data_IF_489741813491
#
_entry.id   IF_489741813491
#
_cell.length_a   1.000
_cell.length_b   1.000
_cell.length_c   1.000
_cell.angle_alpha   90.00
_cell.angle_beta   90.00
_cell.angle_gamma   90.00
#
_symmetry.space_group_name_H-M   'P 1'
#
loop_
_entity.id
_entity.type
_entity.pdbx_description
1 polymer ?
#
# COMPACT_ATOMS: atom_id res chain seq x y z
N UNK A 1 -4.46 32.91 32.23
CA UNK A 1 -3.04 32.76 31.74
C UNK A 1 -3.06 32.25 30.63
N UNK A 2 -2.82 32.95 29.57
CA UNK A 2 -2.54 32.62 28.25
C UNK A 2 -1.01 32.34 27.18
N UNK A 3 -1.03 31.04 27.56
CA UNK A 3 -0.41 29.75 26.95
C UNK A 3 0.07 30.49 25.73
N UNK A 4 1.76 31.44 25.45
CA UNK A 4 1.99 32.14 24.53
C UNK A 4 2.51 30.65 23.31
N UNK A 5 2.31 30.64 22.59
CA UNK A 5 2.54 29.60 21.17
C UNK A 5 3.81 28.95 21.65
N UNK A 6 4.34 28.25 21.77
CA UNK A 6 5.76 27.80 21.30
C UNK A 6 5.65 27.98 19.98
N UNK A 7 5.94 28.89 19.23
CA UNK A 7 6.18 28.81 17.52
C UNK A 7 7.69 27.72 17.26
N UNK A 8 7.51 26.50 17.16
CA UNK A 8 8.09 25.47 16.24
C UNK A 8 7.81 24.97 15.39
N UNK A 9 8.49 24.94 14.28
CA UNK A 9 8.19 24.41 12.99
C UNK A 9 7.97 22.85 13.55
N UNK A 10 6.09 22.88 13.00
CA UNK A 10 5.77 21.51 13.45
C UNK A 10 4.65 21.52 14.36
N UNK A 11 4.60 22.74 14.81
CA UNK A 11 3.69 22.85 16.03
C UNK A 11 2.13 23.89 15.48
N UNK A 12 1.09 22.80 15.87
CA UNK A 12 -0.39 23.67 15.35
C UNK A 12 -0.29 24.81 16.19
N UNK A 13 -0.76 26.01 15.51
CA UNK A 13 -0.81 27.06 15.24
C UNK A 13 -2.35 27.29 16.44
N UNK A 14 -2.25 28.55 17.28
CA UNK A 14 -3.68 29.17 17.99
C UNK A 14 -4.68 28.68 17.16
N UNK A 15 -4.20 29.66 15.83
CA UNK A 15 -5.79 28.92 14.74
C UNK A 15 -6.13 27.88 14.48
N UNK A 16 -4.75 27.11 14.51
CA UNK A 16 -5.25 25.42 13.96
C UNK A 16 -6.48 24.64 15.34
N UNK A 17 -5.96 25.01 16.52
CA UNK A 17 -6.11 24.72 17.58
C UNK A 17 -7.93 24.88 17.83
N UNK A 18 -7.62 26.31 17.38
CA UNK A 18 -9.60 27.20 17.63
C UNK A 18 -10.57 26.30 16.21
N UNK A 19 -9.37 25.73 15.20
CA UNK A 19 -10.48 25.06 13.82
C UNK A 19 -10.81 24.10 14.74
N UNK A 20 -9.80 23.25 15.15
CA UNK A 20 -10.25 21.67 16.52
C UNK A 20 -11.32 21.59 16.74
N UNK A 21 -11.86 22.76 17.56
CA UNK A 21 -12.77 22.99 18.75
C UNK A 21 -14.07 23.21 17.90
N UNK A 22 -13.87 23.61 16.96
CA UNK A 22 -15.19 24.48 15.94
C UNK A 22 -15.41 22.92 14.78
N UNK A 23 -14.90 21.98 15.07
CA UNK A 23 -15.31 20.71 14.54
C UNK A 23 -14.32 20.58 13.38
N UNK A 24 -13.79 21.29 12.86
CA UNK A 24 -12.99 21.57 11.54
C UNK A 24 -11.53 20.50 12.26
N UNK A 25 -11.14 19.38 11.68
CA UNK A 25 -9.79 18.94 12.19
C UNK A 25 -8.57 19.78 11.27
N UNK A 26 -8.09 20.00 12.08
CA UNK A 26 -6.94 20.50 10.90
C UNK A 26 -5.57 19.10 11.15
N UNK A 27 -5.94 19.05 9.23
CA UNK A 27 -4.78 18.05 9.19
C UNK A 27 -3.30 18.87 9.14
N UNK A 28 -2.46 18.28 9.65
CA UNK A 28 -1.19 18.22 10.46
C UNK A 28 -0.55 17.82 8.83
N UNK A 29 0.39 18.87 8.56
CA UNK A 29 1.49 18.59 7.45
C UNK A 29 2.27 17.43 7.59
N UNK A 30 2.93 16.81 7.51
CA UNK A 30 3.34 15.36 7.16
C UNK A 30 2.46 14.27 7.93
N UNK A 31 1.33 14.49 8.47
CA UNK A 31 0.67 13.45 9.01
C UNK A 31 -0.36 12.13 7.66
N UNK A 32 -0.89 11.07 8.38
CA UNK A 32 -1.20 10.49 7.63
C UNK A 32 -2.79 10.25 7.73
N UNK A 33 -3.31 10.84 6.58
CA UNK A 33 -4.82 10.94 6.48
C UNK A 33 -5.56 9.60 5.65
N UNK A 34 -6.58 9.08 6.64
CA UNK A 34 -7.60 8.06 5.73
C UNK A 34 -8.08 8.80 4.67
N UNK A 35 -8.12 7.69 3.32
CA UNK A 35 -8.61 8.35 2.18
C UNK A 35 -9.91 7.08 1.99
N UNK A 36 -9.51 6.54 2.25
CA UNK A 36 -10.10 5.10 1.26
C UNK A 36 -10.30 3.50 2.42
N UNK A 37 -11.28 2.77 2.55
CA UNK A 37 -10.90 1.79 2.84
C UNK A 37 -12.03 0.62 2.25
N UNK A 38 -11.23 -0.42 1.99
CA UNK A 38 -12.32 -1.73 1.53
C UNK A 38 -12.44 -2.51 2.22
N UNK A 39 -13.42 -3.29 2.63
CA UNK A 39 -13.48 -3.97 3.24
C UNK A 39 -14.80 -4.92 2.13
N UNK A 40 -14.09 -6.51 2.47
CA UNK A 40 -14.83 -7.58 1.82
C UNK A 40 -15.76 -8.18 2.49
N UNK A 41 -16.87 -8.25 1.60
CA UNK A 41 -18.15 -8.99 2.56
C UNK A 41 -18.36 -10.22 2.70
N UNK A 42 -17.56 -10.44 1.28
CA UNK A 42 -17.34 -12.04 0.74
C UNK A 42 -16.34 -12.59 0.00
N UNK A 43 -16.02 -13.94 -0.17
CA UNK A 43 -14.86 -14.09 -0.44
C UNK A 43 -14.68 -14.79 -1.86
N UNK A 44 -15.26 -13.52 -2.85
CA UNK A 44 -15.88 -14.23 -4.07
C UNK A 44 -14.97 -12.65 -5.13
N UNK A 45 -13.98 -11.87 -4.31
CA UNK A 45 -13.10 -10.73 -4.58
C UNK A 45 -11.88 -11.45 -5.28
N UNK A 46 -11.75 -11.65 -6.09
CA UNK A 46 -9.88 -11.64 -6.86
C UNK A 46 -8.98 -10.83 -7.38
N UNK A 47 -9.82 -9.44 -7.33
CA UNK A 47 -8.47 -7.83 -7.20
C UNK A 47 -9.43 -7.12 -6.44
N UNK A 48 -8.79 -5.99 -5.63
CA UNK A 48 -9.03 -5.00 -5.03
C UNK A 48 -8.60 -4.04 -5.97
N UNK A 49 -9.60 -2.85 -6.48
CA UNK A 49 -8.46 -1.70 -6.86
C UNK A 49 -9.30 -0.37 -6.64
N UNK A 50 -8.26 0.76 -6.31
CA UNK A 50 -8.64 1.92 -5.73
C UNK A 50 -7.95 2.64 -7.40
N UNK A 51 -8.86 3.67 -7.67
CA UNK A 51 -8.86 4.19 -8.81
C UNK A 51 -8.94 5.74 -9.04
N UNK A 52 -8.62 6.36 -9.68
CA UNK A 52 -8.89 8.34 -9.87
C UNK A 52 -8.27 8.37 -8.94
N UNK A 53 -6.99 7.86 -8.59
CA UNK A 53 -6.06 8.52 -7.44
C UNK A 53 -5.47 9.85 -8.09
N UNK A 54 -4.88 10.21 -9.28
CA UNK A 54 -4.31 10.94 -9.87
C UNK A 54 -5.39 12.38 -9.90
N UNK A 55 -6.78 11.78 -10.51
CA UNK A 55 -7.52 13.06 -9.81
C UNK A 55 -7.88 13.86 -8.90
N UNK A 56 -8.05 12.49 -7.87
CA UNK A 56 -8.41 13.01 -6.53
C UNK A 56 -7.43 13.13 -5.99
N UNK A 57 -6.19 12.93 -5.59
CA UNK A 57 -5.49 13.08 -4.58
C UNK A 57 -4.19 14.03 -4.81
N UNK A 58 -3.67 14.09 -6.66
CA UNK A 58 -2.68 13.83 -6.74
C UNK A 58 -2.22 15.25 -6.67
N UNK A 59 -3.27 17.00 -6.20
CA UNK A 59 -3.12 18.26 -6.27
C UNK A 59 -2.53 17.82 -4.26
N UNK A 60 -3.06 17.28 -3.70
CA UNK A 60 -3.01 17.13 -2.39
C UNK A 60 -2.02 16.41 -1.49
N UNK A 61 -1.54 15.31 -1.93
CA UNK A 61 -1.20 14.53 -1.17
C UNK A 61 0.42 14.40 -2.30
N UNK A 62 1.25 13.86 -1.26
CA UNK A 62 2.96 13.77 -2.19
C UNK A 62 2.89 12.07 -2.14
N UNK A 63 2.54 11.32 -0.97
CA UNK A 63 2.54 10.17 -0.70
C UNK A 63 1.61 9.68 -0.57
N UNK A 64 1.36 8.21 -1.13
CA UNK A 64 -0.03 7.13 -0.46
C UNK A 64 1.10 5.97 0.32
N UNK A 65 0.08 5.50 1.61
CA UNK A 65 0.35 4.10 1.98
C UNK A 65 -1.10 3.24 2.19
N UNK A 66 -0.64 2.12 2.01
CA UNK A 66 -1.81 0.98 2.28
C UNK A 66 -1.74 0.23 3.19
N UNK A 67 -2.28 0.02 4.18
CA UNK A 67 -2.56 -0.48 5.34
C UNK A 67 -3.76 -2.27 5.24
N UNK A 68 -2.80 -3.08 4.97
CA UNK A 68 -3.62 -4.15 4.81
C UNK A 68 -3.75 -5.38 5.48
N UNK A 69 -5.26 -5.92 5.68
CA UNK A 69 -5.18 -6.97 6.75
C UNK A 69 -5.95 -8.59 5.82
N UNK A 70 -5.33 -9.09 5.16
CA UNK A 70 -5.78 -10.03 4.35
C UNK A 70 -5.37 -11.40 4.18
N UNK A 71 -6.46 -12.53 3.99
CA UNK A 71 -6.05 -13.78 3.77
C UNK A 71 -6.77 -14.00 2.24
N UNK A 72 -6.10 -14.91 1.87
CA UNK A 72 -6.22 -15.51 0.85
C UNK A 72 -7.43 -17.05 1.39
N UNK A 73 -8.68 -16.78 0.11
CA UNK A 73 -9.86 -17.92 0.58
C UNK A 73 -9.22 -19.13 0.07
N UNK A 74 -9.70 -19.95 0.69
CA UNK A 74 -8.82 -21.43 0.29
C UNK A 74 -9.36 -21.92 -0.54
N UNK A 75 -8.63 -22.19 -1.76
CA UNK A 75 -9.41 -23.06 -2.98
C UNK A 75 -8.33 -23.85 -3.27
N UNK A 76 -8.86 -25.35 -3.25
CA UNK A 76 -8.20 -26.62 -3.30
C UNK A 76 -6.93 -26.63 -3.14
N UNK A 77 -6.29 -26.54 -1.72
CA UNK A 77 -5.45 -27.01 -1.30
C UNK A 77 -4.07 -26.18 -1.30
N UNK A 78 -3.96 -24.96 -2.12
CA UNK A 78 -3.30 -24.11 -2.49
C UNK A 78 -2.07 -23.63 -0.73
N UNK A 79 -1.20 -24.03 -0.76
CA UNK A 79 -0.95 -23.19 0.83
C UNK A 79 -0.16 -22.04 0.80
N UNK A 80 0.04 -21.46 0.23
CA UNK A 80 0.85 -19.89 -0.20
C UNK A 80 0.23 -19.25 -1.13
N UNK A 81 -0.18 -18.14 -0.98
CA UNK A 81 -0.37 -17.26 -1.91
C UNK A 81 0.48 -15.87 -1.69
N UNK A 82 1.06 -15.31 -3.25
CA UNK A 82 1.93 -14.15 -3.23
C UNK A 82 0.78 -13.11 -3.25
N UNK A 83 0.63 -11.96 -2.71
CA UNK A 83 0.10 -10.66 -2.47
C UNK A 83 1.14 -9.87 -3.55
N UNK A 84 -0.02 -9.77 -4.67
CA UNK A 84 0.63 -8.61 -5.68
C UNK A 84 0.14 -7.62 -5.74
N UNK A 85 0.97 -6.26 -6.19
CA UNK A 85 0.16 -4.98 -6.49
C UNK A 85 0.49 -4.62 -8.22
N UNK A 86 -0.76 -4.11 -8.52
CA UNK A 86 -0.08 -3.17 -10.12
C UNK A 86 -0.62 -1.83 -9.62
N UNK A 87 0.13 -1.10 -10.59
CA UNK A 87 0.09 0.18 -10.95
C UNK A 87 -0.42 0.02 -12.06
N UNK A 88 -1.84 1.29 -12.63
CA UNK A 88 -1.92 1.71 -14.15
C UNK A 88 -3.19 0.76 -14.45
N UNK A 89 -3.29 -0.59 -13.75
CA UNK A 89 -4.13 -2.00 -14.10
C UNK A 89 -3.09 -2.95 -14.13
N UNK A 90 -4.07 -4.01 -14.26
CA UNK A 90 -3.89 -5.36 -14.16
C UNK A 90 -3.08 -5.79 -16.07
N UNK A 91 -1.66 -5.29 -16.10
CA UNK A 91 -1.24 -5.75 -17.27
C UNK A 91 -1.33 -4.70 -18.23
N UNK A 92 -1.85 -3.55 -17.52
CA UNK A 92 -2.13 -1.83 -18.02
C UNK A 92 -0.42 -1.66 -19.41
N UNK A 93 -0.10 -2.00 -18.50
CA UNK A 93 1.35 -1.00 -19.05
C UNK A 93 2.46 -1.83 -20.08
N UNK A 94 1.67 -1.87 -21.18
CA UNK A 94 2.41 -2.48 -22.54
C UNK A 94 3.07 -3.73 -22.13
N UNK A 95 2.66 -4.90 -21.70
CA UNK A 95 3.64 -6.30 -21.39
C UNK A 95 4.55 -6.61 -20.62
N UNK A 96 4.09 -6.37 -19.19
CA UNK A 96 4.95 -7.21 -18.34
C UNK A 96 6.21 -7.11 -18.06
N UNK A 97 6.79 -5.95 -18.17
CA UNK A 97 8.22 -5.47 -17.42
C UNK A 97 8.59 -4.71 -16.63
N UNK A 98 7.13 -3.89 -16.43
CA UNK A 98 7.26 -2.76 -15.50
C UNK A 98 7.90 -2.86 -14.20
N UNK A 99 8.15 -3.97 -13.30
CA UNK A 99 8.57 -3.92 -11.76
C UNK A 99 10.15 -4.82 -11.93
N UNK A 100 10.75 -3.83 -10.75
CA UNK A 100 12.01 -4.54 -10.42
C UNK A 100 11.94 -4.37 -9.10
N UNK A 101 12.06 -5.72 -8.40
CA UNK A 101 11.70 -5.74 -6.84
C UNK A 101 12.93 -6.83 -6.60
N UNK A 102 13.26 -5.83 -5.05
CA UNK A 102 14.14 -6.50 -4.35
C UNK A 102 13.80 -6.61 -2.95
N UNK A 103 14.14 -8.02 -2.39
CA UNK A 103 12.84 -8.30 -1.11
C UNK A 103 14.54 -8.83 0.16
N UNK A 104 14.15 -8.93 1.02
CA UNK A 104 14.46 -9.33 1.89
C UNK A 104 13.89 -10.02 3.00
N UNK A 105 13.77 -11.87 3.19
CA UNK A 105 12.80 -12.43 3.83
C UNK A 105 13.56 -13.16 4.84
N UNK A 106 12.75 -13.79 5.90
CA UNK A 106 13.24 -14.22 6.90
C UNK A 106 12.00 -15.97 6.68
N UNK A 107 12.89 -16.71 6.52
CA UNK A 107 12.01 -18.07 6.32
C UNK A 107 11.99 -18.95 7.57
N UNK A 108 10.89 -19.57 8.40
CA UNK A 108 11.20 -19.88 9.40
C UNK A 108 12.27 -21.18 9.76
N UNK A 109 12.78 -21.96 8.51
CA UNK A 109 13.50 -22.79 9.04
C UNK A 109 14.47 -22.58 8.16
N UNK A 110 14.66 -21.78 6.92
CA UNK A 110 15.84 -21.87 5.80
C UNK A 110 16.53 -20.42 6.29
N UNK A 111 16.20 -19.63 7.34
CA UNK A 111 17.23 -18.67 7.36
C UNK A 111 16.83 -17.07 6.63
N UNK A 112 17.32 -16.26 6.50
CA UNK A 112 17.52 -15.14 5.67
C UNK A 112 17.89 -15.17 4.69
N UNK A 113 17.19 -14.75 3.55
CA UNK A 113 17.46 -14.52 2.22
C UNK A 113 17.15 -13.16 1.34
N UNK A 114 17.71 -12.91 0.32
CA UNK A 114 17.86 -12.06 -0.43
C UNK A 114 17.42 -12.25 -1.69
N UNK A 115 16.58 -11.50 -2.22
CA UNK A 115 16.22 -12.27 -3.64
C UNK A 115 15.80 -10.93 -4.34
N UNK A 116 16.22 -10.86 -5.81
CA UNK A 116 15.85 -9.87 -6.92
C UNK A 116 15.14 -10.49 -8.03
N UNK A 117 14.18 -9.91 -8.14
CA UNK A 117 13.20 -9.92 -9.67
C UNK A 117 13.27 -8.72 -10.49
N UNK A 118 13.45 -8.96 -11.59
CA UNK A 118 13.63 -7.88 -12.86
C UNK A 118 12.54 -7.95 -13.52
N UNK A 119 12.46 -6.92 -13.98
CA UNK A 119 11.06 -7.37 -15.78
C UNK A 119 9.69 -8.42 -15.04
N UNK A 120 9.02 -7.81 -13.43
CA UNK A 120 7.82 -8.35 -13.77
C UNK A 120 6.96 -7.37 -14.28
N UNK A 121 5.46 -8.34 -14.76
CA UNK A 121 4.18 -7.59 -14.51
C UNK A 121 3.19 -7.17 -13.19
N UNK A 122 4.18 -7.20 -11.73
CA UNK A 122 3.76 -7.08 -10.62
C UNK A 122 4.65 -6.63 -9.97
N UNK A 123 4.57 -5.36 -8.96
CA UNK A 123 5.31 -5.34 -7.76
C UNK A 123 4.99 -6.54 -6.61
N UNK A 124 6.15 -7.31 -5.90
CA UNK A 124 5.58 -8.61 -4.95
C UNK A 124 5.63 -8.02 -3.47
N UNK A 125 4.62 -7.68 -2.62
CA UNK A 125 4.65 -7.25 -1.22
C UNK A 125 4.78 -8.23 -0.38
N UNK A 126 4.38 -9.24 -0.16
CA UNK A 126 4.49 -10.23 0.60
C UNK A 126 3.69 -12.14 0.06
N UNK A 127 3.63 -13.00 1.17
CA UNK A 127 2.76 -13.91 1.30
C UNK A 127 1.54 -13.23 1.99
N UNK A 128 0.60 -14.53 1.64
CA UNK A 128 -0.54 -14.37 2.75
C UNK A 128 -0.57 -16.06 2.30
N UNK A 129 -0.90 -16.97 3.75
CA UNK A 129 -1.55 -17.89 3.74
C UNK A 129 -3.06 -18.50 3.29
N UNK A 130 -3.60 -19.23 2.74
CA UNK A 130 -4.59 -19.95 2.57
C UNK A 130 -4.86 -20.74 3.38
N UNK A 131 -3.81 -21.85 3.77
CA UNK A 131 -3.50 -23.38 4.16
C UNK A 131 -3.88 -22.86 5.85
N UNK A 132 -2.69 -22.33 6.59
CA UNK A 132 -3.06 -22.35 8.38
C UNK A 132 -4.22 -21.20 8.96
N UNK A 133 -4.82 -20.62 7.94
CA UNK A 133 -6.05 -19.73 8.03
C UNK A 133 -5.55 -18.37 8.99
N UNK A 134 -4.40 -17.94 8.91
CA UNK A 134 -3.31 -17.32 9.06
C UNK A 134 -4.27 -15.84 8.07
N UNK A 135 -4.06 -14.34 8.55
CA UNK A 135 -4.51 -13.28 8.09
C UNK A 135 -2.42 -12.81 8.25
N UNK A 136 -2.66 -12.25 6.94
CA UNK A 136 -1.24 -11.51 6.50
C UNK A 136 -1.67 -10.06 6.89
N UNK A 137 -0.59 -9.06 7.27
CA UNK A 137 -0.63 -7.77 7.45
C UNK A 137 0.65 -7.41 6.52
N UNK A 138 0.67 -6.49 5.88
CA UNK A 138 0.98 -5.81 4.87
C UNK A 138 1.05 -3.79 4.97
N UNK A 139 2.06 -3.27 5.05
CA UNK A 139 2.39 -1.65 5.21
C UNK A 139 3.07 -1.71 3.73
N UNK A 140 2.19 -0.69 3.10
CA UNK A 140 3.18 -0.58 1.73
C UNK A 140 2.79 1.27 1.32
N UNK A 141 4.31 1.44 1.30
CA UNK A 141 4.12 3.03 0.92
C UNK A 141 4.26 3.26 -0.39
N UNK A 142 3.90 4.00 -1.24
CA UNK A 142 4.29 4.61 -2.71
C UNK A 142 4.48 6.20 -2.17
N UNK A 143 5.91 5.73 -3.09
CA UNK A 143 6.55 7.47 -2.75
C UNK A 143 6.65 8.18 -3.74
N UNK A 144 5.90 9.57 -4.21
CA UNK A 144 5.49 10.25 -5.36
C UNK A 144 4.62 9.95 -6.20
N UNK A 145 3.66 9.46 -6.48
CA UNK A 145 2.78 8.40 -7.05
C UNK A 145 2.81 9.18 -8.49
N UNK A 146 2.51 10.44 -8.13
CA UNK A 146 1.74 11.45 -8.78
C UNK A 146 2.79 12.11 -10.19
N UNK A 147 4.28 12.13 -9.45
CA UNK A 147 4.87 12.43 -10.58
C UNK A 147 5.28 11.75 -11.57
N UNK A 148 5.56 12.53 -12.66
CA UNK A 148 5.58 12.37 -14.47
C UNK A 148 7.27 12.50 -14.89
N UNK A 149 8.45 12.65 -13.33
CA UNK A 149 9.21 12.97 -13.82
C UNK A 149 10.38 11.76 -13.53
N UNK A 150 9.97 11.04 -13.15
CA UNK A 150 10.81 10.11 -12.03
C UNK A 150 9.73 8.68 -11.97
N UNK A 151 10.67 7.63 -12.01
CA UNK A 151 10.13 6.09 -11.50
C UNK A 151 9.58 6.13 -10.17
N UNK A 152 8.23 5.77 -9.95
CA UNK A 152 7.88 5.23 -8.51
C UNK A 152 8.56 4.21 -7.79
N UNK A 153 8.79 4.52 -6.71
CA UNK A 153 9.72 4.00 -5.63
C UNK A 153 8.38 3.09 -4.47
N UNK A 154 8.45 1.60 -4.36
CA UNK A 154 7.54 1.31 -3.53
C UNK A 154 8.63 0.91 -2.41
N UNK A 155 7.71 1.05 -1.29
CA UNK A 155 9.11 -0.13 -0.08
C UNK A 155 7.41 -0.68 0.35
N UNK A 156 7.68 -2.28 0.49
CA UNK A 156 6.68 -3.21 1.73
C UNK A 156 7.25 -3.89 3.10
N UNK A 157 6.53 -4.00 3.68
CA UNK A 157 6.46 -4.80 4.85
C UNK A 157 5.60 -5.26 5.36
N UNK A 158 5.96 -6.96 5.02
CA UNK A 158 4.56 -8.07 5.48
C UNK A 158 5.17 -8.82 6.67
N UNK A 159 3.91 -9.09 7.40
CA UNK A 159 4.46 -10.47 8.24
C UNK A 159 3.12 -11.32 8.08
N UNK A 160 3.72 -12.77 8.36
CA UNK A 160 2.44 -13.63 8.68
C UNK A 160 3.45 -14.29 8.45
N UNK A 161 3.64 -16.37 7.74
CA UNK A 161 4.85 -17.10 7.95
C UNK A 161 5.74 -16.75 7.34
N UNK A 162 6.36 -15.85 6.98
CA UNK A 162 7.41 -14.92 6.44
C UNK A 162 7.34 -13.71 6.81
N UNK A 163 8.81 -12.81 7.32
CA UNK A 163 8.40 -11.66 7.18
C UNK A 163 9.31 -11.20 6.20
N UNK A 164 9.20 -10.71 5.50
CA UNK A 164 9.44 -9.62 4.52
C UNK A 164 9.83 -8.28 4.45
N UNK A 165 10.48 -7.72 4.20
CA UNK A 165 11.02 -6.14 3.81
C UNK A 165 11.82 -6.36 2.38
N UNK A 166 10.56 -5.66 1.81
CA UNK A 166 11.17 -5.12 -0.12
C UNK A 166 10.85 -3.91 -0.43
N UNK A 167 11.18 -3.92 -1.49
CA UNK A 167 11.07 -2.44 -2.29
C UNK A 167 11.21 -2.80 -3.80
N UNK A 168 10.53 -1.96 -4.24
CA UNK A 168 10.09 -2.27 -6.09
C UNK A 168 10.35 -1.01 -6.63
N UNK A 169 11.05 -0.32 -7.71
CA UNK A 169 10.39 0.49 -8.78
C UNK A 169 9.55 -0.06 -9.87
N UNK A 170 8.32 1.17 -9.83
CA UNK A 170 7.53 1.12 -11.07
C UNK A 170 8.12 2.04 -12.21
N UNK A 171 8.91 1.11 -13.16
CA UNK A 171 9.70 1.64 -14.45
C UNK A 171 9.14 2.84 -15.71
N UNK A 172 7.51 2.78 -15.37
CA UNK A 172 6.42 3.56 -16.38
C UNK A 172 6.39 4.99 -15.63
N UNK A 173 7.00 6.02 -16.35
CA UNK A 173 7.34 7.48 -15.67
C UNK A 173 5.87 8.14 -15.99
N UNK A 174 4.56 8.06 -14.95
CA UNK A 174 3.38 8.42 -15.35
C UNK A 174 3.15 8.56 -13.93
N UNK A 175 2.04 9.39 -13.97
CA UNK A 175 0.98 9.35 -12.35
C UNK A 175 0.09 8.10 -12.30
N UNK A 176 0.17 7.69 -11.04
CA UNK A 176 -0.77 6.57 -10.79
C UNK A 176 -2.00 6.88 -10.41
N UNK A 177 -2.69 6.73 -11.44
CA UNK A 177 -3.73 6.42 -11.49
C UNK A 177 -5.09 5.77 -11.02
N UNK A 178 -4.32 4.32 -10.62
CA UNK A 178 -4.88 3.69 -9.95
C UNK A 178 -3.88 2.29 -9.08
N UNK A 179 -4.19 1.78 -8.19
CA UNK A 179 -3.44 0.87 -7.37
C UNK A 179 -4.19 -0.71 -7.23
N UNK A 180 -4.10 -1.74 -7.63
CA UNK A 180 -4.42 -2.85 -7.68
C UNK A 180 -3.92 -3.93 -7.15
N UNK A 181 -4.85 -4.61 -6.27
CA UNK A 181 -4.14 -5.91 -5.31
C UNK A 181 -4.99 -6.91 -5.75
N UNK A 182 -4.08 -8.17 -6.00
CA UNK A 182 -4.41 -9.04 -5.90
C UNK A 182 -3.50 -10.40 -5.60
N UNK A 183 -4.33 -11.63 -4.88
CA UNK A 183 -3.09 -12.50 -5.01
C UNK A 183 -2.70 -13.40 -6.14
N UNK A 184 -1.97 -14.24 -6.25
CA UNK A 184 -0.82 -15.14 -7.18
C UNK A 184 -2.21 -16.25 -7.63
N UNK A 185 -2.06 -16.75 -8.91
CA UNK A 185 -2.83 -17.76 -8.96
C UNK A 185 -4.39 -17.37 -8.83
N UNK A 186 -4.68 -16.05 -8.94
CA UNK A 186 -6.38 -15.65 -9.00
C UNK A 186 -7.12 -16.35 -8.24
N UNK A 187 -6.21 -16.42 -6.70
CA UNK A 187 -6.67 -16.57 -5.65
C UNK A 187 -7.72 -15.51 -5.01
N UNK A 188 -9.23 -15.92 -4.80
CA UNK A 188 -9.57 -14.99 -3.28
C UNK A 188 -9.66 -14.03 -2.36
N UNK A 189 -9.95 -13.38 -2.35
CA UNK A 189 -9.40 -12.78 -1.10
C UNK A 189 -10.57 -13.46 -0.17
N UNK A 190 -10.26 -13.91 1.22
CA UNK A 190 -11.17 -13.86 2.18
C UNK A 190 -12.40 -12.92 2.95
N UNK A 191 -13.60 -13.34 2.87
CA UNK A 191 -14.47 -12.36 3.56
C UNK A 191 -13.54 -11.80 4.75
N UNK A 192 -13.80 -10.58 5.22
CA UNK A 192 -13.41 -9.74 6.53
C UNK A 192 -12.25 -9.39 5.71
N UNK A 193 -11.53 -9.37 4.83
CA UNK A 193 -10.48 -8.84 4.38
C UNK A 193 -10.12 -7.50 4.27
N UNK A 194 -9.68 -6.53 4.55
CA UNK A 194 -9.13 -5.03 5.10
C UNK A 194 -8.64 -4.54 4.06
N UNK A 195 -8.56 -3.35 3.18
CA UNK A 195 -7.09 -2.52 2.75
C UNK A 195 -7.93 -1.43 3.25
N UNK A 196 -6.90 -0.31 3.62
CA UNK A 196 -7.34 1.12 3.76
C UNK A 196 -5.97 1.89 3.48
N UNK A 197 -6.26 2.89 2.69
CA UNK A 197 -5.35 4.16 1.98
C UNK A 197 -5.37 5.07 2.56
N UNK A 198 -3.90 5.72 2.89
CA UNK A 198 -3.57 6.82 3.61
C UNK A 198 -2.97 7.67 2.55
N UNK A 199 -3.49 8.92 2.73
CA UNK A 199 -2.84 10.01 1.83
C UNK A 199 -1.61 10.94 2.60
N UNK A 200 -0.07 10.94 2.57
CA UNK A 200 0.84 12.00 3.15
C UNK A 200 0.85 13.05 2.48
N UNK A 201 0.23 14.33 3.03
CA UNK A 201 0.60 15.51 2.36
C UNK A 201 1.67 16.32 2.28
N UNK A 202 1.70 17.05 1.16
CA UNK A 202 3.38 18.32 0.52
C UNK A 202 3.41 19.09 2.02
N UNK A 203 4.02 18.83 2.32
CA UNK A 203 4.53 20.86 3.16
C UNK A 203 4.18 21.45 2.67
#
# INVERSE_FOLDING_TARGET
MAVKSLARSGLVTYSKYSSMHAGNTPILPGAYELLETQILANSTTDVVTFSSLNSTYGSTYQHLMFRINAKAASVNGNTAAAMRIYMNGIGGDGGGSSYATHLLRQINSSGQQSQAYSSTSYGYIGFSTAQFGNWGQYIVDILDPFETTKNTTVRSLSGNTEERFGDFRYSNVAAITSVSFQHDASLQFESGSRISMYGLRSA
#
